data_IF_624781222658
#
_entry.id   IF_624781222658
#
_cell.length_a   1.000
_cell.length_b   1.000
_cell.length_c   1.000
_cell.angle_alpha   90.00
_cell.angle_beta   90.00
_cell.angle_gamma   90.00
#
_symmetry.space_group_name_H-M   'P 1'
#
loop_
_entity.id
_entity.type
_entity.pdbx_description
1 polymer ?
#
# COMPACT_ATOMS: atom_id res chain seq x y z
N UNK A 1 16.99 -12.95 -8.30
CA UNK A 1 16.46 -12.04 -7.65
C UNK A 1 14.95 -12.18 -8.43
N UNK A 2 14.10 -12.60 -7.66
CA UNK A 2 12.63 -12.83 -8.25
C UNK A 2 11.59 -11.82 -8.04
N UNK A 3 10.76 -11.50 -9.29
CA UNK A 3 10.22 -10.23 -9.72
C UNK A 3 8.96 -10.89 -8.63
N UNK A 4 8.22 -10.01 -7.38
CA UNK A 4 7.71 -9.79 -6.42
C UNK A 4 6.53 -9.66 -7.53
N UNK A 5 5.42 -9.83 -7.45
CA UNK A 5 4.25 -9.49 -8.92
C UNK A 5 3.53 -8.05 -7.12
N UNK A 6 3.30 -7.01 -7.85
CA UNK A 6 2.54 -5.96 -7.46
C UNK A 6 0.86 -6.79 -7.14
N UNK A 7 0.58 -6.74 -6.09
CA UNK A 7 -0.83 -6.97 -5.81
C UNK A 7 -1.45 -6.03 -4.67
N UNK A 8 -2.81 -5.05 -4.87
CA UNK A 8 -3.28 -4.63 -3.71
C UNK A 8 -5.08 -4.95 -3.78
N UNK A 9 -4.69 -4.96 -2.63
CA UNK A 9 -5.96 -5.74 -1.95
C UNK A 9 -7.00 -4.57 -1.76
N UNK A 10 -8.02 -4.42 -2.71
CA UNK A 10 -9.17 -3.78 -2.32
C UNK A 10 -9.94 -3.33 -1.04
N UNK A 11 -10.40 -2.41 -0.40
CA UNK A 11 -10.84 -2.34 0.72
C UNK A 11 -12.02 -2.92 1.06
N UNK A 12 -12.89 -3.44 -0.01
CA UNK A 12 -14.47 -4.00 -0.18
C UNK A 12 -13.73 -5.76 0.71
N UNK A 13 -12.20 -6.44 -0.04
CA UNK A 13 -11.85 -7.24 0.23
C UNK A 13 -11.38 -7.77 1.43
N UNK A 14 -10.48 -6.79 1.80
CA UNK A 14 -9.82 -6.34 3.32
C UNK A 14 -10.38 -6.32 4.16
N UNK A 15 -11.76 -5.93 3.88
CA UNK A 15 -13.19 -5.84 5.09
C UNK A 15 -13.60 -7.40 5.11
N UNK A 16 -13.69 -7.87 3.90
CA UNK A 16 -14.06 -9.44 4.09
C UNK A 16 -13.39 -10.32 5.07
N UNK A 17 -11.93 -9.92 4.83
CA UNK A 17 -11.14 -10.71 4.66
C UNK A 17 -11.24 -10.59 6.45
N UNK A 18 -10.99 -9.09 7.26
CA UNK A 18 -11.15 -8.97 8.46
C UNK A 18 -12.66 -9.51 9.33
N UNK A 19 -13.75 -9.69 8.17
CA UNK A 19 -15.15 -10.52 8.79
C UNK A 19 -14.55 -11.99 9.10
N UNK A 20 -13.68 -12.87 7.79
CA UNK A 20 -13.42 -14.24 8.10
C UNK A 20 -12.41 -14.63 9.36
N UNK A 21 -11.38 -13.08 9.58
CA UNK A 21 -10.96 -13.59 10.29
C UNK A 21 -11.51 -13.67 12.24
N UNK A 22 -12.46 -12.58 12.16
CA UNK A 22 -13.17 -12.50 13.12
C UNK A 22 -13.88 -13.72 13.53
N UNK A 23 -14.74 -14.19 12.62
CA UNK A 23 -15.40 -15.29 12.40
C UNK A 23 -14.79 -16.08 13.20
N UNK A 24 -13.72 -16.45 12.83
CA UNK A 24 -13.04 -17.72 13.22
C UNK A 24 -12.22 -17.43 14.62
N UNK A 25 -12.15 -16.37 14.83
CA UNK A 25 -11.36 -15.62 16.43
C UNK A 25 -12.39 -16.27 17.24
N UNK A 26 -13.81 -15.81 16.82
CA UNK A 26 -15.33 -15.85 18.06
C UNK A 26 -15.13 -17.50 18.01
N UNK A 27 -15.32 -17.98 16.95
CA UNK A 27 -15.45 -19.43 16.85
C UNK A 27 -14.28 -20.51 18.06
N UNK A 28 -12.85 -19.83 17.79
CA UNK A 28 -11.79 -20.21 18.51
C UNK A 28 -12.02 -19.97 19.77
N UNK A 29 -12.42 -18.53 20.42
CA UNK A 29 -12.65 -18.49 21.55
C UNK A 29 -13.49 -19.32 22.46
N UNK A 30 -14.48 -19.30 21.73
CA UNK A 30 -15.91 -19.88 22.28
C UNK A 30 -15.73 -21.81 22.38
N UNK A 31 -14.12 -22.01 21.60
CA UNK A 31 -13.96 -23.72 21.76
C UNK A 31 -13.11 -23.98 22.84
N UNK A 32 -11.83 -22.50 23.62
CA UNK A 32 -11.05 -22.70 24.19
C UNK A 32 -11.64 -22.09 25.41
N UNK A 33 -12.30 -21.25 25.61
CA UNK A 33 -12.82 -20.13 27.21
C UNK A 33 -13.31 -21.54 27.58
N UNK A 34 -12.62 -21.75 29.10
CA UNK A 34 -13.71 -22.38 30.21
C UNK A 34 -15.01 -21.99 30.89
N UNK A 35 -14.91 -20.49 30.50
CA UNK A 35 -16.02 -19.46 30.87
C UNK A 35 -16.92 -19.77 29.87
N UNK A 36 -18.20 -19.25 29.94
CA UNK A 36 -19.17 -19.07 28.72
C UNK A 36 -18.67 -17.39 28.33
N UNK A 37 -17.69 -16.69 27.86
CA UNK A 37 -17.54 -15.90 27.63
C UNK A 37 -17.55 -15.91 26.36
N UNK A 38 -18.76 -15.26 25.53
CA UNK A 38 -19.11 -14.83 24.41
C UNK A 38 -18.41 -13.86 23.53
N UNK A 39 -17.27 -13.49 24.62
CA UNK A 39 -17.46 -11.96 23.72
C UNK A 39 -16.27 -12.19 22.30
N UNK A 40 -17.21 -11.41 21.45
CA UNK A 40 -16.30 -11.59 20.07
C UNK A 40 -15.34 -10.83 19.89
N UNK A 41 -13.63 -11.79 19.93
CA UNK A 41 -12.82 -10.62 20.26
C UNK A 41 -12.51 -9.56 19.25
N UNK A 42 -12.10 -8.55 19.19
CA UNK A 42 -12.14 -7.01 18.36
C UNK A 42 -11.32 -7.48 16.92
N UNK A 43 -11.02 -7.63 15.87
CA UNK A 43 -10.30 -7.37 15.02
C UNK A 43 -10.18 -6.54 14.26
N UNK A 44 -9.27 -5.50 14.05
CA UNK A 44 -9.20 -4.39 13.34
C UNK A 44 -8.05 -4.61 12.40
N UNK A 45 -8.07 -3.57 11.04
CA UNK A 45 -7.00 -3.92 9.65
C UNK A 45 -6.05 -2.82 10.61
N UNK A 46 -4.78 -3.59 10.41
CA UNK A 46 -3.50 -2.73 10.49
C UNK A 46 -3.15 -2.33 9.04
N UNK A 47 -2.99 -0.72 9.49
CA UNK A 47 -2.53 -0.24 8.12
C UNK A 47 -0.96 -1.25 7.62
N UNK A 48 0.07 0.70 7.66
CA UNK A 48 1.55 0.02 6.81
C UNK A 48 2.64 -1.06 7.79
N UNK A 49 2.89 -1.83 7.37
CA UNK A 49 3.85 -3.14 8.26
C UNK A 49 5.17 -1.99 9.24
N UNK A 50 4.49 -2.07 10.34
CA UNK A 50 5.30 -1.83 11.47
C UNK A 50 6.45 -2.64 12.23
N UNK A 51 7.34 -3.00 11.92
CA UNK A 51 7.86 -3.97 12.42
C UNK A 51 8.94 -3.81 14.26
N UNK A 52 8.43 -2.39 14.58
CA UNK A 52 8.56 -2.18 15.84
C UNK A 52 7.85 -1.42 16.88
N UNK A 53 6.48 -1.67 16.70
CA UNK A 53 5.32 -1.09 17.20
C UNK A 53 4.67 -1.99 18.50
N UNK A 54 5.18 -3.03 18.57
CA UNK A 54 4.80 -3.74 20.18
C UNK A 54 5.92 -4.21 20.85
N UNK A 55 5.86 -3.79 22.52
CA UNK A 55 6.52 -4.32 23.82
C UNK A 55 7.63 -4.74 23.27
N UNK A 56 8.85 -4.84 23.88
CA UNK A 56 10.00 -5.45 24.46
C UNK A 56 10.39 -7.06 24.32
N UNK A 57 9.25 -7.65 24.80
CA UNK A 57 9.23 -8.89 25.01
C UNK A 57 8.15 -9.79 23.95
N UNK A 58 7.61 -9.02 22.58
CA UNK A 58 6.65 -9.92 21.66
C UNK A 58 7.67 -10.63 20.75
N UNK A 59 7.24 -12.47 20.52
CA UNK A 59 7.85 -12.88 19.33
C UNK A 59 7.03 -13.32 18.20
N UNK A 60 7.78 -13.38 17.61
CA UNK A 60 7.14 -13.94 16.19
C UNK A 60 6.69 -15.14 15.81
N UNK A 61 5.84 -16.07 15.85
CA UNK A 61 5.36 -17.37 15.36
C UNK A 61 4.67 -17.54 14.05
N UNK A 62 4.90 -18.38 13.55
CA UNK A 62 5.10 -18.38 11.85
C UNK A 62 4.31 -20.39 11.50
N UNK A 63 3.80 -20.39 10.62
CA UNK A 63 2.79 -21.49 10.19
C UNK A 63 3.02 -21.39 8.80
N UNK A 64 3.47 -22.31 7.93
CA UNK A 64 3.80 -22.59 6.61
C UNK A 64 3.38 -23.30 5.89
N UNK A 65 2.31 -23.03 4.43
CA UNK A 65 1.67 -24.19 3.76
C UNK A 65 2.26 -23.77 2.29
N UNK A 66 3.12 -23.77 1.77
CA UNK A 66 3.53 -23.37 0.50
C UNK A 66 2.58 -22.85 -0.65
N UNK A 67 2.13 -22.30 -1.16
CA UNK A 67 2.53 -20.61 -0.67
C UNK A 67 2.02 -19.97 -0.04
N UNK A 68 0.88 -20.69 1.18
CA UNK A 68 0.34 -19.55 2.17
C UNK A 68 1.30 -20.03 3.58
N UNK A 69 0.97 -18.40 3.94
CA UNK A 69 1.92 -18.36 5.31
C UNK A 69 1.09 -17.64 6.27
N UNK A 70 1.52 -17.91 7.41
CA UNK A 70 0.64 -16.72 8.16
C UNK A 70 1.58 -16.75 9.42
N UNK A 71 1.91 -15.41 10.33
CA UNK A 71 2.72 -15.02 10.76
C UNK A 71 2.10 -14.28 11.81
N UNK A 72 2.25 -14.61 13.05
CA UNK A 72 1.97 -14.35 13.90
C UNK A 72 2.81 -13.82 15.35
N UNK A 73 2.27 -12.13 16.02
CA UNK A 73 2.98 -11.96 16.86
C UNK A 73 2.46 -11.62 18.16
N UNK A 74 3.12 -12.22 19.20
CA UNK A 74 2.72 -12.46 20.76
C UNK A 74 3.56 -12.62 21.63
N UNK A 75 4.15 -11.66 22.90
CA UNK A 75 4.99 -11.91 24.13
C UNK A 75 4.22 -12.87 24.98
N UNK A 76 5.37 -13.93 25.66
CA UNK A 76 5.01 -14.77 26.56
C UNK A 76 4.17 -14.56 27.21
N UNK A 77 4.38 -13.36 28.01
CA UNK A 77 3.27 -12.27 28.97
C UNK A 77 1.93 -12.71 28.56
N UNK A 78 1.78 -12.54 27.43
CA UNK A 78 0.25 -12.36 26.05
C UNK A 78 0.03 -13.87 26.10
N UNK A 79 0.78 -15.00 26.03
CA UNK A 79 0.55 -16.40 26.08
C UNK A 79 -0.33 -16.62 27.05
N UNK A 80 0.45 -16.65 28.32
CA UNK A 80 0.57 -16.90 29.63
C UNK A 80 -1.26 -16.04 30.23
N UNK A 81 -0.92 -14.73 29.90
CA UNK A 81 -2.56 -13.89 29.42
C UNK A 81 -3.58 -14.80 29.48
N UNK A 82 -3.65 -15.40 28.02
CA UNK A 82 -4.44 -15.82 27.27
C UNK A 82 -4.98 -17.49 27.59
N UNK A 83 -3.84 -18.09 27.78
CA UNK A 83 -3.67 -19.35 28.79
C UNK A 83 -4.90 -19.34 30.00
N UNK A 84 -3.79 -18.37 30.98
CA UNK A 84 -5.18 -17.99 32.15
C UNK A 84 -6.26 -17.67 31.59
N UNK A 85 -6.90 -17.07 30.94
CA UNK A 85 -8.28 -16.53 30.48
C UNK A 85 -8.83 -17.67 30.05
N UNK A 86 -8.39 -18.76 29.30
CA UNK A 86 -9.17 -19.77 28.71
C UNK A 86 -9.09 -20.94 30.09
N UNK A 87 -8.60 -21.06 30.93
CA UNK A 87 -8.65 -21.97 31.78
C UNK A 87 -9.41 -21.32 32.83
N UNK A 88 -10.18 -19.92 32.60
CA UNK A 88 -10.50 -19.60 33.96
C UNK A 88 -9.63 -19.47 35.48
N UNK A 89 -8.46 -19.06 35.02
CA UNK A 89 -8.22 -19.00 36.30
C UNK A 89 -7.58 -17.22 36.42
N UNK A 90 -6.95 -16.55 37.52
CA UNK A 90 -7.23 -15.28 38.03
C UNK A 90 -5.48 -14.85 37.74
N UNK A 91 -4.71 -15.29 37.97
CA UNK A 91 -3.21 -15.34 38.06
C UNK A 91 -2.25 -16.33 36.83
N UNK A 92 -1.54 -15.53 36.34
CA UNK A 92 -0.36 -16.65 36.23
C UNK A 92 0.13 -17.65 37.12
N UNK A 93 0.46 -18.64 36.71
CA UNK A 93 0.98 -19.95 37.29
C UNK A 93 2.36 -19.98 37.23
N UNK A 94 2.64 -20.15 38.40
CA UNK A 94 4.51 -20.10 38.44
C UNK A 94 5.18 -21.64 37.68
N UNK A 95 4.23 -22.27 37.43
CA UNK A 95 4.40 -23.81 36.58
C UNK A 95 4.60 -23.46 35.49
N UNK A 96 3.87 -22.63 34.60
CA UNK A 96 3.81 -22.04 33.57
C UNK A 96 3.01 -22.81 32.83
N UNK A 97 2.46 -23.73 33.31
CA UNK A 97 0.90 -24.11 32.63
C UNK A 97 0.20 -23.37 31.44
N UNK A 98 -0.55 -22.22 32.27
CA UNK A 98 -0.85 -21.28 31.84
C UNK A 98 -0.01 -20.29 30.27
N UNK A 99 0.94 -20.61 30.47
CA UNK A 99 2.35 -20.09 28.72
C UNK A 99 1.96 -21.23 27.99
N UNK A 100 2.09 -22.08 28.17
CA UNK A 100 1.56 -24.02 27.63
C UNK A 100 0.33 -23.75 27.19
N UNK A 101 -0.71 -23.40 27.67
CA UNK A 101 -2.08 -23.77 27.18
C UNK A 101 -2.63 -22.46 26.21
N UNK A 102 -1.62 -21.31 26.56
CA UNK A 102 -2.13 -20.12 25.57
C UNK A 102 -1.43 -20.50 23.92
N UNK A 103 -0.23 -21.08 24.17
CA UNK A 103 1.06 -21.58 22.94
C UNK A 103 -0.06 -22.33 22.43
N UNK A 104 -0.73 -23.31 22.86
CA UNK A 104 -1.48 -24.21 21.85
C UNK A 104 -2.95 -24.01 21.59
N UNK A 105 -3.01 -23.03 22.17
CA UNK A 105 -4.44 -22.13 21.57
C UNK A 105 -4.37 -21.56 20.57
N UNK A 106 -3.17 -20.51 20.52
CA UNK A 106 -2.88 -19.74 19.49
C UNK A 106 -2.59 -20.47 18.46
N UNK A 107 -1.45 -21.70 18.74
CA UNK A 107 -1.20 -23.15 17.37
C UNK A 107 -2.61 -23.54 16.85
N UNK A 108 -3.66 -23.68 17.69
CA UNK A 108 -4.97 -24.31 17.44
C UNK A 108 -5.59 -22.82 16.23
N UNK A 109 -5.48 -21.44 16.87
CA UNK A 109 -6.05 -20.83 15.82
C UNK A 109 -5.32 -20.65 14.61
N UNK A 110 -4.07 -20.59 14.96
CA UNK A 110 -3.00 -20.67 13.47
C UNK A 110 -3.87 -21.53 12.69
N UNK A 111 -3.74 -22.40 13.53
CA UNK A 111 -4.09 -24.14 11.94
C UNK A 111 -5.87 -24.00 11.51
N UNK A 112 -6.38 -22.95 12.13
CA UNK A 112 -8.20 -22.54 11.89
C UNK A 112 -7.95 -21.74 10.64
N UNK A 113 -6.97 -20.62 10.89
CA UNK A 113 -6.51 -19.82 10.09
C UNK A 113 -5.89 -20.56 8.53
N UNK A 114 -4.95 -21.12 8.60
CA UNK A 114 -3.99 -22.14 7.48
C UNK A 114 -4.20 -23.71 8.42
N UNK A 115 -5.40 -24.35 7.48
CA UNK A 115 -5.48 -25.88 7.93
C UNK A 115 -4.59 -26.56 6.82
N UNK A 116 -3.17 -26.59 7.17
CA UNK A 116 -2.30 -27.61 6.91
C UNK A 116 -1.72 -28.61 7.39
N UNK A 117 -2.12 -29.83 7.15
CA UNK A 117 -1.95 -31.17 8.01
C UNK A 117 -0.42 -31.42 8.56
N UNK A 118 0.48 -30.80 7.11
CA UNK A 118 1.67 -31.37 7.76
C UNK A 118 2.26 -29.56 8.20
N UNK A 119 1.69 -28.30 8.26
CA UNK A 119 2.33 -27.46 8.53
C UNK A 119 2.88 -27.31 10.77
N UNK A 120 4.68 -26.93 10.09
CA UNK A 120 4.90 -27.00 11.60
C UNK A 120 4.46 -25.53 12.65
N UNK A 121 4.06 -25.11 13.30
CA UNK A 121 4.37 -24.10 14.29
C UNK A 121 5.60 -23.81 14.85
N UNK A 122 6.09 -22.78 14.66
CA UNK A 122 7.39 -22.25 14.94
C UNK A 122 7.13 -21.03 15.44
N UNK A 123 8.01 -20.38 16.79
CA UNK A 123 8.62 -19.44 17.35
C UNK A 123 9.72 -18.64 16.23
N UNK A 124 9.89 -17.91 16.03
CA UNK A 124 11.21 -17.02 15.23
C UNK A 124 11.36 -15.98 15.76
N UNK A 125 12.45 -15.64 15.92
CA UNK A 125 13.28 -14.48 16.30
C UNK A 125 13.15 -13.11 15.37
N UNK A 126 13.17 -13.99 14.07
CA UNK A 126 13.24 -13.16 12.88
C UNK A 126 11.86 -12.58 12.08
N UNK A 127 11.53 -11.03 12.39
CA UNK A 127 10.65 -11.00 11.71
C UNK A 127 9.89 -11.53 10.06
N UNK A 128 8.64 -11.90 9.70
CA UNK A 128 8.42 -12.65 8.17
C UNK A 128 9.33 -11.08 7.61
N UNK A 129 9.66 -11.65 6.37
CA UNK A 129 10.23 -10.82 5.59
C UNK A 129 9.28 -9.75 5.34
N UNK A 130 9.60 -8.60 4.79
CA UNK A 130 8.71 -7.63 4.13
C UNK A 130 7.82 -7.80 2.62
N UNK A 131 8.53 -8.56 2.23
CA UNK A 131 8.30 -9.43 0.58
C UNK A 131 6.71 -10.51 0.74
N UNK A 132 6.88 -10.92 1.97
CA UNK A 132 5.91 -11.72 2.89
C UNK A 132 4.68 -11.11 3.27
N UNK A 133 5.13 -9.76 3.80
CA UNK A 133 3.76 -8.79 4.38
C UNK A 133 3.74 -7.56 3.74
N UNK A 134 4.14 -7.52 3.12
CA UNK A 134 4.45 -6.00 2.40
C UNK A 134 2.60 -5.93 1.97
N UNK A 135 1.96 -4.63 2.09
CA UNK A 135 0.63 -4.29 1.57
C UNK A 135 0.58 -4.52 -0.05
N UNK A 136 1.57 -4.04 -0.17
CA UNK A 136 2.04 -4.05 -1.89
C UNK A 136 1.93 -5.41 -2.48
N UNK A 137 2.33 -6.29 -2.01
CA UNK A 137 2.01 -7.74 -2.14
C UNK A 137 1.38 -8.88 -1.92
N UNK A 138 0.25 -7.64 -1.70
CA UNK A 138 -1.36 -8.35 -1.49
C UNK A 138 -1.20 -8.69 -0.40
N UNK A 139 -0.42 -8.89 0.92
CA UNK A 139 -0.40 -9.42 2.01
C UNK A 139 -1.49 -8.21 3.22
N UNK A 140 -1.98 -9.09 3.99
CA UNK A 140 -2.86 -7.90 5.03
C UNK A 140 -2.41 -8.51 6.76
N UNK A 141 -2.20 -7.16 7.13
CA UNK A 141 -2.37 -7.50 8.69
C UNK A 141 -3.37 -7.08 9.53
N UNK A 142 -4.14 -7.86 10.33
CA UNK A 142 -4.90 -7.89 11.36
C UNK A 142 -4.42 -7.98 12.85
N UNK A 143 -4.71 -7.09 13.84
CA UNK A 143 -4.94 -6.89 15.27
C UNK A 143 -6.28 -7.38 15.73
N UNK A 144 -5.85 -8.69 16.70
CA UNK A 144 -6.78 -9.80 17.45
C UNK A 144 -6.72 -9.07 19.22
N UNK A 145 -7.84 -8.51 19.64
CA UNK A 145 -7.24 -8.69 21.12
C UNK A 145 -8.15 -9.18 21.95
N UNK A 146 -7.15 -10.11 22.85
CA UNK A 146 -7.95 -11.38 23.48
C UNK A 146 -7.10 -11.53 24.99
N UNK A 147 -8.10 -11.32 25.92
CA UNK A 147 -7.99 -11.08 27.43
C UNK A 147 -7.22 -9.65 27.32
N UNK A 148 -7.16 -8.83 26.85
CA UNK A 148 -6.55 -7.28 26.92
C UNK A 148 -5.10 -7.71 26.54
N UNK A 149 -4.66 -8.92 25.87
CA UNK A 149 -3.55 -9.20 25.06
C UNK A 149 -3.92 -8.59 23.36
N UNK A 150 -2.93 -8.05 23.18
CA UNK A 150 -2.91 -7.50 21.26
C UNK A 150 -2.05 -8.86 20.96
N UNK A 151 -2.95 -9.85 19.73
CA UNK A 151 -2.06 -10.33 18.88
C UNK A 151 -1.49 -9.43 17.36
N UNK A 152 -0.85 -9.62 16.58
CA UNK A 152 -0.73 -9.03 15.71
C UNK A 152 -0.85 -10.40 14.64
N UNK A 153 -1.79 -10.33 13.53
CA UNK A 153 -1.39 -11.50 12.62
C UNK A 153 -1.38 -10.88 11.08
N UNK A 154 0.04 -11.45 10.24
CA UNK A 154 0.33 -11.43 9.18
C UNK A 154 -0.22 -12.45 7.79
N UNK A 155 -1.00 -12.36 6.98
CA UNK A 155 -1.60 -13.25 6.03
C UNK A 155 -0.50 -12.91 4.63
N UNK A 156 -0.14 -13.67 4.35
CA UNK A 156 0.90 -13.23 2.53
C UNK A 156 -0.74 -13.18 1.57
N UNK A 157 -0.21 -12.94 0.62
CA UNK A 157 -1.23 -12.89 -0.42
C UNK A 157 -1.73 -14.50 -0.66
N UNK A 158 -1.17 -15.63 -0.54
CA UNK A 158 -1.32 -16.81 -1.22
C UNK A 158 -2.40 -17.19 0.05
N UNK A 159 -2.28 -17.16 1.52
CA UNK A 159 -3.04 -17.05 2.60
C UNK A 159 -4.77 -16.44 2.47
N UNK A 160 -4.42 -14.77 1.82
CA UNK A 160 -5.45 -13.85 1.36
C UNK A 160 -6.67 -14.50 0.58
N UNK A 161 -6.08 -15.26 -0.98
CA UNK A 161 -6.63 -15.87 -1.94
C UNK A 161 -6.97 -17.25 -1.31
N UNK A 162 -6.39 -17.96 -0.61
CA UNK A 162 -7.24 -19.47 -0.19
C UNK A 162 -8.87 -18.88 0.97
N UNK A 163 -8.33 -18.16 1.75
CA UNK A 163 -9.36 -17.37 2.83
C UNK A 163 -11.01 -16.75 2.06
N UNK A 164 -10.09 -15.93 0.87
CA UNK A 164 -11.33 -15.52 0.31
C UNK A 164 -11.11 -15.85 -1.46
N UNK A 165 -11.27 -16.62 -1.94
CA UNK A 165 -11.13 -16.64 -3.37
C UNK A 165 -11.27 -15.43 -4.27
N UNK A 166 -9.96 -15.06 -5.50
CA UNK A 166 -10.95 -13.73 -6.20
C UNK A 166 -12.04 -14.19 -6.78
N UNK A 167 -13.12 -13.23 -7.08
CA UNK A 167 -13.99 -13.34 -7.79
C UNK A 167 -13.62 -13.43 -8.93
N UNK A 168 -13.96 -14.44 -9.84
CA UNK A 168 -13.70 -14.75 -11.05
C UNK A 168 -14.49 -13.53 -12.21
N UNK A 169 -14.77 -12.20 -11.56
CA UNK A 169 -15.27 -11.17 -12.48
C UNK A 169 -14.12 -11.01 -12.92
N UNK A 170 -14.28 -10.81 -14.49
CA UNK A 170 -12.98 -10.50 -15.25
C UNK A 170 -13.15 -8.70 -14.89
N UNK A 171 -12.00 -8.35 -14.54
CA UNK A 171 -11.61 -7.00 -14.51
C UNK A 171 -12.21 -5.97 -15.47
N UNK A 172 -12.14 -4.87 -15.60
CA UNK A 172 -12.19 -4.06 -16.68
C UNK A 172 -10.38 -4.21 -17.75
N UNK A 173 -10.92 -4.52 -18.93
CA UNK A 173 -10.02 -4.67 -19.43
C UNK A 173 -8.62 -3.23 -19.22
N UNK A 174 -7.83 -3.57 -19.42
CA UNK A 174 -6.80 -1.79 -18.97
C UNK A 174 -6.40 -1.54 -20.00
N UNK A 175 -6.80 -0.83 -20.23
CA UNK A 175 -6.64 -0.14 -21.88
C UNK A 175 -5.01 0.28 -21.59
N UNK A 176 -4.64 0.03 -23.25
CA UNK A 176 -3.46 0.41 -23.49
C UNK A 176 -2.90 1.92 -22.55
N UNK A 177 -2.00 2.32 -22.05
CA UNK A 177 -1.80 3.49 -21.49
C UNK A 177 -1.81 4.49 -22.59
N UNK A 178 -1.52 4.64 -24.25
CA UNK A 178 -1.88 4.94 -25.27
C UNK A 178 -3.03 5.55 -25.26
N UNK A 179 -3.98 4.95 -25.15
CA UNK A 179 -5.55 5.24 -25.24
C UNK A 179 -5.92 5.75 -23.86
N UNK A 180 -5.82 4.95 -23.30
CA UNK A 180 -6.15 6.23 -22.05
C UNK A 180 -5.29 7.89 -22.07
N UNK A 181 -4.57 8.09 -22.90
CA UNK A 181 -4.12 9.24 -23.05
C UNK A 181 -4.62 9.77 -23.98
N UNK A 182 -4.56 9.02 -25.30
CA UNK A 182 -5.48 10.12 -26.47
C UNK A 182 -6.63 10.57 -26.48
N UNK A 183 -7.41 10.40 -25.15
CA UNK A 183 -8.27 11.14 -25.55
C UNK A 183 -8.60 12.80 -24.46
N UNK A 184 -7.09 12.75 -23.73
CA UNK A 184 -6.50 13.94 -23.19
C UNK A 184 -6.15 15.24 -24.14
N UNK A 185 -6.86 16.16 -24.62
CA UNK A 185 -6.10 17.49 -24.77
C UNK A 185 -5.37 18.22 -23.83
N UNK A 186 -4.22 18.47 -24.76
CA UNK A 186 -3.43 19.68 -23.91
C UNK A 186 -3.04 21.18 -24.24
N UNK A 187 -3.34 21.71 -23.69
CA UNK A 187 -2.93 23.44 -24.08
C UNK A 187 -2.17 23.97 -23.95
N UNK A 188 -0.95 24.53 -24.63
CA UNK A 188 0.11 25.06 -24.75
C UNK A 188 0.11 26.42 -24.98
N UNK A 189 0.98 27.14 -24.08
CA UNK A 189 0.99 28.67 -24.62
C UNK A 189 2.32 28.83 -25.57
N UNK A 190 2.07 29.13 -26.77
CA UNK A 190 3.66 29.41 -27.54
C UNK A 190 4.26 30.65 -27.17
N UNK A 191 5.04 31.27 -26.21
CA UNK A 191 5.57 32.34 -25.79
C UNK A 191 7.02 33.13 -27.08
N UNK A 192 6.92 33.82 -27.27
CA UNK A 192 8.25 34.94 -27.27
C UNK A 192 8.68 35.41 -26.43
N UNK A 193 9.53 35.35 -25.77
CA UNK A 193 10.21 35.98 -25.06
C UNK A 193 11.39 37.05 -25.66
N UNK A 194 10.94 38.13 -25.64
CA UNK A 194 11.10 39.51 -25.96
C UNK A 194 11.72 40.38 -25.37
N UNK A 195 12.57 39.78 -24.36
CA UNK A 195 13.51 40.57 -23.15
C UNK A 195 12.28 41.32 -22.40
N UNK A 196 13.22 42.18 -21.36
CA UNK A 196 12.23 43.03 -20.55
C UNK A 196 12.10 44.27 -20.80
N UNK A 197 11.11 45.27 -20.27
CA UNK A 197 11.20 46.13 -20.85
C UNK A 197 10.77 46.84 -19.10
N UNK A 198 11.45 48.61 -18.95
CA UNK A 198 11.28 48.84 -17.93
C UNK A 198 9.61 49.18 -17.64
N UNK A 199 8.93 48.93 -16.36
CA UNK A 199 7.72 49.89 -16.02
C UNK A 199 7.18 50.84 -16.77
N UNK A 200 8.46 52.08 -16.38
CA UNK A 200 8.22 53.62 -16.85
C UNK A 200 7.80 53.62 -18.28
N UNK A 201 8.85 53.19 -19.04
CA UNK A 201 8.92 52.84 -20.40
C UNK A 201 6.75 51.98 -21.17
N UNK A 202 6.85 50.91 -19.97
CA UNK A 202 5.47 50.52 -20.85
C UNK A 202 4.33 51.39 -20.45
N UNK A 203 4.53 52.17 -19.65
CA UNK A 203 3.04 53.27 -19.13
C UNK A 203 3.24 54.30 -20.21
N UNK A 204 4.14 54.34 -20.59
CA UNK A 204 4.11 55.58 -22.11
C UNK A 204 3.94 55.08 -23.48
N UNK A 205 3.58 53.54 -23.65
CA UNK A 205 3.38 53.19 -25.29
C UNK A 205 1.67 53.84 -25.30
N UNK A 206 2.02 54.25 -26.69
CA UNK A 206 0.47 54.84 -27.55
C UNK A 206 0.78 53.78 -28.78
N UNK A 207 -0.69 53.30 -29.16
CA UNK A 207 -0.88 52.93 -30.24
C UNK A 207 -0.07 53.08 -31.63
N UNK A 208 0.87 52.61 -32.11
CA UNK A 208 1.70 52.76 -33.90
C UNK A 208 3.62 52.85 -32.72
N UNK A 209 3.15 52.54 -31.52
CA UNK A 209 5.06 52.63 -30.85
C UNK A 209 5.47 51.51 -31.34
N UNK A 210 7.05 51.12 -32.13
CA UNK A 210 7.44 50.20 -32.32
C UNK A 210 8.34 50.34 -31.19
N UNK A 211 8.73 48.87 -30.28
CA UNK A 211 9.15 48.05 -29.16
C UNK A 211 10.31 47.59 -30.02
N UNK A 212 11.46 47.62 -29.87
CA UNK A 212 12.81 47.56 -30.58
C UNK A 212 13.07 46.45 -29.28
N UNK A 213 13.62 45.17 -29.94
CA UNK A 213 13.72 44.06 -28.68
C UNK A 213 15.58 43.51 -29.21
N UNK A 214 16.13 43.14 -28.92
CA UNK A 214 17.35 42.21 -29.12
C UNK A 214 17.03 40.98 -30.20
N UNK A 215 15.80 40.62 -29.95
CA UNK A 215 15.45 39.06 -30.29
C UNK A 215 15.52 39.12 -31.80
N UNK A 216 16.48 38.13 -32.46
CA UNK A 216 16.58 38.36 -33.49
C UNK A 216 15.52 37.73 -34.64
N UNK A 217 14.56 38.11 -35.65
CA UNK A 217 13.80 37.52 -36.83
C UNK A 217 14.58 36.15 -36.71
N UNK A 218 12.93 35.26 -36.82
CA UNK A 218 13.66 33.65 -36.53
C UNK A 218 14.31 33.24 -34.68
N UNK A 219 14.04 34.07 -34.04
CA UNK A 219 14.39 33.29 -32.76
C UNK A 219 13.16 32.14 -32.36
N UNK A 220 13.55 31.25 -31.74
CA UNK A 220 12.38 30.13 -31.37
C UNK A 220 11.71 30.51 -30.17
N UNK A 221 10.50 30.17 -30.17
CA UNK A 221 8.87 30.20 -29.94
C UNK A 221 9.15 28.85 -28.58
N UNK A 222 9.29 29.61 -27.24
CA UNK A 222 8.86 28.43 -25.84
C UNK A 222 7.44 27.62 -26.00
N UNK A 223 7.04 26.75 -25.96
CA UNK A 223 5.96 26.27 -25.78
C UNK A 223 5.75 25.91 -24.17
N UNK A 224 5.02 26.51 -23.25
CA UNK A 224 4.78 26.55 -22.19
C UNK A 224 3.67 25.71 -21.77
N UNK A 225 3.39 25.19 -20.78
CA UNK A 225 2.15 24.61 -20.07
C UNK A 225 1.14 26.16 -19.59
N UNK A 226 -0.09 25.80 -19.12
CA UNK A 226 -0.78 27.02 -18.27
C UNK A 226 -0.08 27.11 -17.02
N UNK A 227 0.80 26.39 -16.51
CA UNK A 227 1.62 26.30 -14.83
C UNK A 227 3.01 26.97 -15.30
N UNK A 228 3.31 27.29 -16.80
CA UNK A 228 4.34 28.35 -17.09
C UNK A 228 5.55 27.67 -17.03
N UNK A 229 5.46 26.31 -16.91
CA UNK A 229 6.57 24.96 -17.08
C UNK A 229 6.76 25.21 -18.97
N UNK A 230 8.07 25.25 -18.88
CA UNK A 230 8.86 24.96 -20.40
C UNK A 230 8.73 23.71 -20.80
N UNK A 231 7.88 23.09 -22.01
CA UNK A 231 8.23 21.73 -22.74
C UNK A 231 8.69 21.74 -23.96
N UNK A 232 9.17 22.50 -24.56
CA UNK A 232 9.89 22.30 -25.66
C UNK A 232 9.95 23.96 -26.13
N UNK A 233 11.29 23.82 -27.51
CA UNK A 233 11.36 25.07 -28.04
C UNK A 233 11.34 24.69 -29.36
N UNK A 234 10.61 25.34 -30.39
CA UNK A 234 10.67 25.54 -31.92
C UNK A 234 10.52 26.47 -32.54
N UNK A 235 10.69 26.80 -34.02
CA UNK A 235 10.77 28.11 -34.63
C UNK A 235 9.35 27.86 -35.13
N UNK A 236 8.95 29.37 -35.26
CA UNK A 236 7.46 30.21 -35.70
C UNK A 236 7.96 30.21 -37.79
N UNK A 237 7.06 29.39 -38.13
CA UNK A 237 6.95 28.91 -39.58
C UNK A 237 6.18 29.12 -40.20
N UNK A 238 5.58 29.05 -41.63
CA UNK A 238 4.43 28.99 -42.08
C UNK A 238 3.98 27.64 -43.06
N UNK A 239 3.05 27.20 -42.80
CA UNK A 239 2.48 25.79 -43.05
C UNK A 239 1.06 25.97 -43.80
N UNK A 240 0.58 25.24 -44.83
CA UNK A 240 -0.79 25.74 -45.20
C UNK A 240 -1.60 26.51 -45.54
N UNK A 241 -0.78 28.43 -45.31
CA UNK A 241 -1.11 29.28 -45.17
C UNK A 241 -1.43 29.82 -43.78
N UNK A 242 -1.34 28.71 -42.47
CA UNK A 242 -1.64 29.55 -41.05
C UNK A 242 0.00 29.22 -40.45
N UNK A 243 0.08 29.62 -39.63
CA UNK A 243 1.31 30.30 -38.40
C UNK A 243 1.45 28.49 -38.42
N UNK A 244 2.67 27.91 -37.91
CA UNK A 244 3.13 26.74 -37.64
C UNK A 244 4.31 26.94 -36.50
N UNK A 245 4.60 25.46 -35.65
CA UNK A 245 5.88 25.61 -34.83
C UNK A 245 6.42 24.19 -35.58
N UNK A 246 7.43 24.72 -35.94
CA UNK A 246 8.79 23.43 -36.65
C UNK A 246 9.29 22.87 -34.93
N UNK A 247 9.32 22.30 -34.29
CA UNK A 247 9.70 21.57 -33.03
C UNK A 247 11.24 21.51 -33.68
N UNK A 248 12.24 22.40 -32.64
CA UNK A 248 13.70 22.36 -32.67
C UNK A 248 14.33 21.46 -31.63
N UNK A 249 13.30 21.52 -30.46
CA UNK A 249 14.61 20.79 -29.57
C UNK A 249 13.01 20.33 -28.39
N UNK A 250 13.26 18.99 -27.58
CA UNK A 250 12.28 18.50 -27.01
C UNK A 250 12.41 18.52 -25.83
N UNK A 251 12.76 18.90 -24.85
CA UNK A 251 13.07 18.93 -23.47
C UNK A 251 12.19 17.86 -22.87
N UNK A 252 12.89 16.54 -22.55
CA UNK A 252 12.71 15.78 -21.92
C UNK A 252 12.43 16.24 -20.36
N UNK A 253 11.14 15.90 -19.52
CA UNK A 253 10.94 16.39 -18.39
C UNK A 253 11.86 15.84 -17.47
N UNK A 254 12.65 16.72 -16.63
CA UNK A 254 13.98 16.18 -15.45
C UNK A 254 12.69 15.81 -14.71
N UNK A 255 12.50 14.57 -14.88
CA UNK A 255 11.59 13.85 -13.32
C UNK A 255 10.97 12.41 -13.89
N UNK A 256 12.22 11.69 -13.87
CA UNK A 256 11.91 9.99 -13.12
C UNK A 256 13.03 9.37 -14.20
N UNK A 257 14.44 9.60 -13.55
CA UNK A 257 15.35 8.59 -13.43
C UNK A 257 14.48 7.68 -12.23
N UNK A 258 14.02 6.50 -13.07
CA UNK A 258 13.64 5.06 -12.26
C UNK A 258 14.90 4.67 -11.90
#
# INVERSE_FOLDING_TARGET
MELLPLRWQGTTRIESLRCIVAGRAAEWVAQWSAANARAEPPVETLGAWRPDAVGVDAGWYGLRDEPAALALRVGERGLERIGAAFAGIAVADDCGLACGLGRRAIEAFARMLLPAAAAVWRRSDVPPQVQDTGPRHGAIGFGLTVAGVEIELRLNAALCARLLPPADTPGPTLAARRDAIAAVDATFDAVLDLGRVSLVESLALAPGDVIRTSVPVGAGLRLVTERGEHVLDGALTAEAGHRALKVTDLRTPRGKQR
#
